data_IF_324832283397
#
_entry.id   IF_324832283397
#
_cell.length_a   1.000
_cell.length_b   1.000
_cell.length_c   1.000
_cell.angle_alpha   90.00
_cell.angle_beta   90.00
_cell.angle_gamma   90.00
#
_symmetry.space_group_name_H-M   'P 1'
#
loop_
_entity.id
_entity.type
_entity.pdbx_description
1 polymer ?
#
# COMPACT_ATOMS: atom_id res chain seq x y z
N UNK A 1 11.70 3.97 -32.95
CA UNK A 1 12.64 4.98 -31.87
C UNK A 1 12.66 4.46 -30.84
N UNK A 2 13.72 4.43 -30.03
CA UNK A 2 13.84 4.06 -28.62
C UNK A 2 13.50 4.90 -27.56
N UNK A 3 12.51 4.76 -26.73
CA UNK A 3 12.09 5.34 -25.74
C UNK A 3 13.56 5.84 -24.80
N UNK A 4 13.76 6.91 -24.53
CA UNK A 4 14.50 7.12 -23.35
C UNK A 4 14.28 6.66 -21.99
N UNK A 5 15.37 5.46 -21.26
CA UNK A 5 15.24 4.79 -20.48
C UNK A 5 14.09 5.19 -19.16
N UNK A 6 14.70 6.40 -19.11
CA UNK A 6 13.67 7.20 -17.81
C UNK A 6 12.46 6.94 -18.29
N UNK A 7 11.52 7.71 -19.25
CA UNK A 7 10.34 7.36 -19.83
C UNK A 7 9.78 6.47 -19.72
N UNK A 8 10.69 5.15 -19.85
CA UNK A 8 9.94 3.53 -19.69
C UNK A 8 10.08 3.54 -18.43
N UNK A 9 10.93 3.80 -17.65
CA UNK A 9 10.71 3.60 -16.14
C UNK A 9 9.33 4.19 -15.26
N UNK A 10 8.97 5.52 -16.05
CA UNK A 10 7.62 6.31 -15.92
C UNK A 10 6.64 5.89 -15.85
N UNK A 11 7.00 5.44 -17.38
CA UNK A 11 5.67 5.00 -18.22
C UNK A 11 5.11 3.18 -17.00
N UNK A 12 6.14 2.52 -16.88
CA UNK A 12 6.01 1.28 -15.91
C UNK A 12 5.74 1.79 -14.78
N UNK A 13 5.85 2.89 -14.07
CA UNK A 13 5.27 2.94 -12.95
C UNK A 13 3.56 3.87 -13.12
N UNK A 14 3.35 4.54 -13.86
CA UNK A 14 2.29 4.60 -14.09
C UNK A 14 1.69 3.70 -14.78
N UNK A 15 1.57 2.68 -15.00
CA UNK A 15 0.67 1.53 -15.65
C UNK A 15 0.67 0.44 -14.02
N UNK A 16 1.56 0.58 -14.03
CA UNK A 16 1.63 -0.22 -11.81
C UNK A 16 0.24 0.38 -11.44
N UNK A 17 0.27 1.85 -11.34
CA UNK A 17 -0.46 2.87 -10.84
C UNK A 17 -2.09 2.52 -11.41
N UNK A 18 -1.93 2.61 -11.90
CA UNK A 18 -3.01 1.74 -13.04
C UNK A 18 -3.78 0.49 -12.71
N UNK A 19 -2.92 -0.38 -12.34
CA UNK A 19 -3.38 -1.94 -12.28
C UNK A 19 -3.72 -1.90 -10.78
N UNK A 20 -2.80 -1.18 -10.03
CA UNK A 20 -3.23 -1.48 -8.43
C UNK A 20 -4.60 -0.20 -7.98
N UNK A 21 -4.54 0.84 -8.84
CA UNK A 21 -6.07 1.29 -9.04
C UNK A 21 -7.34 0.08 -9.41
N UNK A 22 -7.51 -0.47 -9.99
CA UNK A 22 -8.09 -1.18 -10.75
C UNK A 22 -8.10 -2.79 -10.32
N UNK A 23 -7.05 -3.19 -9.55
CA UNK A 23 -7.29 -3.98 -7.93
C UNK A 23 -7.81 -3.89 -7.22
N UNK A 24 -8.08 -1.91 -6.57
CA UNK A 24 -8.73 -2.15 -5.62
C UNK A 24 -10.20 -2.06 -5.96
N UNK A 25 -10.84 -1.39 -7.42
CA UNK A 25 -11.97 -1.51 -7.99
C UNK A 25 -12.32 -2.99 -8.42
N UNK A 26 -11.64 -4.33 -8.34
CA UNK A 26 -11.92 -5.49 -8.21
C UNK A 26 -12.77 -6.34 -6.56
N UNK A 27 -12.52 -5.65 -5.59
CA UNK A 27 -12.87 -5.79 -4.51
C UNK A 27 -14.39 -5.27 -4.98
N UNK A 28 -14.89 -4.55 -5.61
CA UNK A 28 -16.25 -4.22 -5.81
C UNK A 28 -16.94 -4.67 -6.86
N UNK A 29 -16.25 -5.96 -7.27
CA UNK A 29 -16.90 -7.24 -8.49
C UNK A 29 -17.04 -5.71 -9.56
N UNK A 30 -16.39 -4.66 -9.76
CA UNK A 30 -16.77 -3.83 -10.64
C UNK A 30 -15.88 -4.00 -12.10
N UNK A 31 -14.78 -5.12 -11.65
CA UNK A 31 -13.49 -5.20 -12.65
C UNK A 31 -13.30 -6.82 -12.31
N UNK A 32 -12.64 -7.39 -13.04
CA UNK A 32 -11.93 -8.55 -12.82
C UNK A 32 -10.95 -8.66 -13.50
N UNK A 33 -9.86 -8.93 -12.93
CA UNK A 33 -8.41 -8.74 -12.98
C UNK A 33 -8.22 -10.36 -13.19
N UNK A 34 -7.08 -10.49 -14.13
CA UNK A 34 -6.29 -12.40 -13.99
C UNK A 34 -5.66 -12.86 -12.84
N UNK A 35 -6.20 -13.90 -12.57
CA UNK A 35 -4.94 -14.37 -11.17
C UNK A 35 -3.60 -14.14 -11.47
N UNK A 36 -3.16 -14.66 -12.31
CA UNK A 36 -1.77 -13.98 -12.35
C UNK A 36 -1.13 -12.65 -12.28
N UNK A 37 -1.91 -11.85 -12.73
CA UNK A 37 -2.33 -10.08 -12.53
C UNK A 37 -2.37 -9.76 -10.88
N UNK A 38 -3.07 -10.70 -10.86
CA UNK A 38 -3.83 -9.98 -8.79
C UNK A 38 -2.51 -10.63 -8.53
N UNK A 39 -1.61 -11.71 -8.51
CA UNK A 39 -0.99 -12.18 -7.54
C UNK A 39 0.63 -11.03 -7.55
N UNK A 40 0.79 -10.67 -9.05
CA UNK A 40 2.10 -9.89 -9.23
C UNK A 40 1.79 -8.46 -8.84
N UNK A 41 0.25 -8.02 -8.65
CA UNK A 41 0.07 -6.70 -8.06
C UNK A 41 -0.43 -6.67 -6.44
N UNK A 42 -0.78 -7.63 -6.06
CA UNK A 42 -0.51 -7.83 -4.21
C UNK A 42 1.13 -8.22 -3.98
N UNK A 43 2.29 -8.43 -4.84
CA UNK A 43 3.25 -8.13 -4.18
C UNK A 43 4.03 -7.43 -4.67
N UNK A 44 3.51 -6.04 -5.60
CA UNK A 44 4.19 -4.44 -6.00
C UNK A 44 3.26 -3.91 -5.03
N UNK A 45 2.00 -4.30 -4.42
CA UNK A 45 1.53 -3.53 -3.11
C UNK A 45 2.21 -3.80 -1.92
N UNK A 46 2.63 -4.98 -1.47
CA UNK A 46 3.56 -5.22 -0.27
C UNK A 46 4.84 -4.83 -0.07
N UNK A 47 5.43 -5.04 -1.33
CA UNK A 47 6.68 -4.38 -1.82
C UNK A 47 7.24 -2.76 -1.29
N UNK A 48 6.05 -2.32 -1.69
CA UNK A 48 5.99 -0.80 -1.51
C UNK A 48 5.16 -0.40 -0.09
N UNK A 49 4.93 -1.57 1.10
CA UNK A 49 4.56 -1.78 2.31
C UNK A 49 5.94 -1.32 2.91
N UNK A 50 6.65 -2.04 2.76
CA UNK A 50 8.43 -2.05 3.07
C UNK A 50 9.48 -1.00 2.52
N UNK A 51 9.08 -0.47 1.34
CA UNK A 51 10.01 0.26 0.94
C UNK A 51 8.68 1.70 -0.30
N UNK A 52 8.49 3.02 0.80
CA UNK A 52 8.09 3.57 0.11
C UNK A 52 7.90 4.31 -1.01
N UNK A 53 9.22 4.14 -1.82
CA UNK A 53 10.35 5.00 -2.63
C UNK A 53 9.40 4.11 -3.91
N UNK A 54 8.65 2.85 -3.84
CA UNK A 54 8.23 1.93 -4.54
C UNK A 54 6.87 2.41 -4.66
N UNK A 55 6.33 3.35 -3.86
CA UNK A 55 5.39 4.35 -4.50
C UNK A 55 5.47 5.94 -4.63
N UNK A 56 5.84 5.53 -5.58
CA UNK A 56 6.63 7.08 -6.47
C UNK A 56 5.24 8.17 -5.94
N UNK A 57 4.06 8.24 -6.13
CA UNK A 57 3.11 9.32 -6.32
C UNK A 57 3.09 9.53 -4.24
N UNK A 58 3.19 8.04 -3.79
CA UNK A 58 3.21 9.04 -1.98
C UNK A 58 4.27 9.19 -1.26
N UNK A 59 5.66 8.27 -2.12
CA UNK A 59 6.72 9.33 -1.66
C UNK A 59 7.26 10.45 -1.90
N UNK A 60 6.74 11.25 -3.25
CA UNK A 60 6.88 12.52 -3.71
C UNK A 60 5.78 13.43 -2.81
N UNK A 61 4.49 12.99 -3.01
CA UNK A 61 3.49 13.68 -1.88
C UNK A 61 4.20 13.91 -0.37
N UNK A 62 4.77 12.87 0.39
CA UNK A 62 5.02 13.21 1.20
C UNK A 62 5.88 13.30 1.99
N UNK A 63 7.25 13.40 0.79
CA UNK A 63 8.60 13.59 1.16
C UNK A 63 9.14 14.65 2.76
N UNK A 64 8.13 15.73 2.80
CA UNK A 64 8.73 16.70 4.02
C UNK A 64 8.19 16.09 5.22
N UNK A 65 7.16 15.22 5.05
CA UNK A 65 6.30 15.05 6.27
C UNK A 65 6.66 13.67 6.81
N UNK A 66 7.78 12.90 6.39
CA UNK A 66 8.83 11.77 6.30
C UNK A 66 10.05 12.54 7.06
N UNK A 67 10.60 13.40 6.90
CA UNK A 67 11.83 13.95 7.20
C UNK A 67 11.53 14.74 8.72
N UNK A 68 10.63 15.23 8.65
CA UNK A 68 10.21 15.62 9.99
C UNK A 68 9.78 14.72 11.09
N UNK A 69 8.60 14.01 10.64
CA UNK A 69 7.92 12.89 11.33
C UNK A 69 8.58 11.68 12.07
N UNK A 70 9.04 10.63 10.58
CA UNK A 70 9.42 9.43 10.64
C UNK A 70 11.20 9.83 10.05
N UNK A 71 11.84 10.71 10.19
CA UNK A 71 12.55 10.84 10.47
C UNK A 71 14.14 9.26 11.17
N UNK A 72 13.70 9.16 12.81
CA UNK A 72 14.02 8.07 13.50
C UNK A 72 13.61 6.62 12.91
N UNK A 73 12.70 6.88 12.16
CA UNK A 73 12.10 5.18 11.67
C UNK A 73 13.30 4.87 10.42
N UNK A 74 13.67 6.47 10.01
CA UNK A 74 14.71 5.73 8.60
C UNK A 74 16.20 5.08 9.11
N UNK A 75 16.50 5.77 10.21
CA UNK A 75 17.77 5.45 10.97
C UNK A 75 17.89 4.11 11.79
N UNK A 76 16.64 3.77 12.17
CA UNK A 76 16.10 2.69 13.23
C UNK A 76 16.17 1.33 12.12
N UNK A 77 17.14 1.06 11.63
CA UNK A 77 17.10 -0.33 11.03
C UNK A 77 16.90 -1.48 12.43
N UNK A 78 15.86 -1.11 12.51
CA UNK A 78 14.95 -2.60 13.34
C UNK A 78 14.42 -3.33 12.69
N UNK A 79 14.80 -4.50 13.49
CA UNK A 79 14.09 -5.50 12.32
C UNK A 79 12.66 -6.45 12.94
N UNK A 80 11.72 -5.06 13.00
CA UNK A 80 10.24 -5.35 12.78
C UNK A 80 9.67 -3.83 12.40
N UNK A 81 8.10 -4.37 11.61
CA UNK A 81 7.48 -3.44 10.93
C UNK A 81 7.29 -2.41 11.27
N UNK A 82 8.42 -1.61 12.15
CA UNK A 82 8.57 -0.12 12.31
C UNK A 82 9.12 0.27 10.67
N UNK A 83 8.02 0.39 9.41
CA UNK A 83 8.26 1.06 8.22
C UNK A 83 7.97 2.62 8.25
N UNK A 84 8.49 2.75 7.15
CA UNK A 84 8.40 5.06 7.59
C UNK A 84 7.02 4.95 7.22
N UNK A 85 6.43 3.44 5.81
CA UNK A 85 4.85 3.80 6.00
C UNK A 85 4.01 3.51 6.94
N UNK A 86 4.67 2.79 8.41
CA UNK A 86 3.42 2.29 9.15
C UNK A 86 3.98 4.02 10.15
N UNK A 87 4.66 4.32 10.29
CA UNK A 87 4.89 5.68 10.70
C UNK A 87 4.13 7.04 10.25
N UNK A 88 3.78 7.06 8.67
CA UNK A 88 2.87 7.64 8.40
C UNK A 88 1.81 7.54 8.63
N UNK A 89 1.18 6.10 8.48
CA UNK A 89 -0.06 5.75 9.19
C UNK A 89 -0.42 6.09 9.94
N UNK A 90 0.49 6.01 11.27
CA UNK A 90 0.18 6.29 12.39
C UNK A 90 -0.22 8.09 12.68
N UNK A 91 0.64 8.83 11.95
CA UNK A 91 0.31 10.41 11.74
C UNK A 91 -1.43 10.45 10.98
N UNK A 92 -1.55 9.77 10.30
CA UNK A 92 -2.43 10.00 9.45
C UNK A 92 -3.51 10.08 10.34
N UNK A 93 -4.25 8.42 10.98
CA UNK A 93 -4.92 8.26 12.22
C UNK A 93 -5.28 9.10 13.00
N UNK A 94 -4.10 9.92 13.21
CA UNK A 94 -4.20 11.00 14.36
C UNK A 94 -4.25 12.25 13.83
N UNK A 95 -4.71 12.52 12.33
CA UNK A 95 -4.45 13.77 11.71
C UNK A 95 -3.53 14.80 11.91
N UNK A 96 -2.39 13.78 12.07
CA UNK A 96 -1.14 15.11 12.36
C UNK A 96 -0.67 15.13 10.98
N UNK A 97 -1.03 14.91 10.04
CA UNK A 97 -0.66 15.23 8.37
C UNK A 97 -1.04 16.66 8.00
N UNK A 98 -0.70 17.81 8.11
CA UNK A 98 -1.23 18.77 7.56
C UNK A 98 -1.30 19.11 5.72
N UNK A 99 0.00 18.42 5.03
CA UNK A 99 0.39 18.04 3.68
C UNK A 99 -1.07 17.34 3.30
N UNK A 100 -1.99 18.38 2.38
CA UNK A 100 -3.21 17.73 1.77
C UNK A 100 -3.17 16.36 0.86
N UNK A 101 -1.65 16.56 -0.11
CA UNK A 101 -1.73 15.81 -1.07
C UNK A 101 -1.13 14.54 -0.85
N UNK A 102 0.25 14.83 0.31
CA UNK A 102 0.05 13.66 1.42
C UNK A 102 -0.79 13.14 2.14
N UNK A 103 -1.40 13.62 2.85
CA UNK A 103 -2.87 12.89 3.59
C UNK A 103 -3.85 11.85 2.05
N UNK A 104 -3.95 12.52 0.94
CA UNK A 104 -4.13 11.99 -0.12
C UNK A 104 -4.12 10.72 0.01
N UNK A 105 -2.59 10.44 -0.59
CA UNK A 105 -2.18 9.50 -1.16
C UNK A 105 -1.75 8.07 0.22
N UNK A 106 -1.71 8.91 0.98
CA UNK A 106 -2.03 8.18 2.40
C UNK A 106 -3.67 6.95 2.71
N UNK A 107 -4.48 8.12 1.80
CA UNK A 107 -5.51 7.25 2.09
C UNK A 107 -6.11 6.71 1.00
N UNK A 108 -4.94 7.26 -0.28
CA UNK A 108 -5.17 5.67 -1.08
C UNK A 108 -4.28 4.55 -0.94
N UNK A 109 -3.69 4.69 -0.19
CA UNK A 109 -2.80 3.55 0.41
C UNK A 109 -3.32 2.36 1.32
N UNK A 110 -4.22 3.02 2.15
CA UNK A 110 -4.80 2.72 3.35
C UNK A 110 -6.18 2.17 2.81
N UNK A 111 -6.77 2.59 1.88
CA UNK A 111 -7.57 2.09 1.04
C UNK A 111 -7.65 0.48 0.12
N UNK A 112 -6.12 0.79 -0.42
CA UNK A 112 -5.59 -0.40 -0.91
C UNK A 112 -5.45 -1.32 -0.20
N UNK A 113 -4.85 -1.22 0.91
CA UNK A 113 -4.28 -2.42 2.02
C UNK A 113 -5.92 -3.09 2.21
N UNK A 114 -7.02 -2.05 2.41
CA UNK A 114 -8.00 -2.83 2.86
C UNK A 114 -8.79 -3.85 2.03
N UNK A 115 -8.62 -4.41 0.79
CA UNK A 115 -8.82 -4.83 -0.09
C UNK A 115 -8.56 -6.46 0.16
N UNK A 116 -7.41 -7.09 0.55
CA UNK A 116 -6.86 -8.19 1.31
C UNK A 116 -6.01 -7.77 2.41
N UNK A 117 -6.49 -8.36 3.31
CA UNK A 117 -5.55 -8.88 4.65
C UNK A 117 -3.88 -8.79 4.64
N UNK A 118 -3.98 -10.15 3.74
CA UNK A 118 -2.33 -9.89 3.14
C UNK A 118 -1.61 -8.78 2.65
N UNK A 119 -2.25 -7.76 1.88
CA UNK A 119 -1.70 -6.60 1.63
C UNK A 119 -1.46 -5.34 2.71
N UNK A 120 -1.74 -5.77 4.18
CA UNK A 120 -1.06 -5.21 5.25
C UNK A 120 -0.30 -5.76 6.51
N UNK A 121 0.82 -6.41 6.54
CA UNK A 121 1.60 -7.26 6.56
C UNK A 121 1.68 -7.51 8.39
N UNK A 122 1.55 -5.95 8.61
CA UNK A 122 1.15 -5.49 10.30
C UNK A 122 0.26 -5.92 10.82
N UNK A 123 -0.98 -6.02 10.18
CA UNK A 123 -2.38 -6.30 10.58
C UNK A 123 -2.78 -7.78 10.88
N UNK A 124 -2.41 -8.36 9.33
CA UNK A 124 -1.60 -9.67 9.44
C UNK A 124 -1.45 -10.72 10.24
N UNK A 125 -0.16 -10.18 10.87
CA UNK A 125 0.72 -11.03 11.89
C UNK A 125 0.08 -10.59 13.41
N UNK A 126 -0.52 -9.01 13.58
CA UNK A 126 -1.12 -8.79 14.68
C UNK A 126 -2.81 -9.77 15.20
N UNK A 127 -3.23 -10.34 13.67
CA UNK A 127 -4.37 -10.84 13.82
C UNK A 127 -4.70 -12.16 13.53
N UNK A 128 -2.92 -12.71 13.21
CA UNK A 128 -2.75 -14.13 12.53
C UNK A 128 -3.65 -15.02 13.43
N UNK A 129 -3.85 -15.55 14.70
CA UNK A 129 -4.31 -16.40 15.24
C UNK A 129 -6.17 -15.63 15.52
N UNK A 130 -6.56 -14.67 15.34
CA UNK A 130 -7.90 -14.54 15.58
C UNK A 130 -8.17 -15.10 14.03
N UNK A 131 -7.67 -14.67 13.00
CA UNK A 131 -8.16 -15.06 11.82
C UNK A 131 -8.70 -16.86 11.59
N UNK A 132 -7.40 -17.31 12.06
CA UNK A 132 -7.45 -18.58 12.31
C UNK A 132 -8.68 -19.25 12.87
N UNK A 133 -8.80 -19.10 14.46
CA UNK A 133 -10.17 -19.12 15.01
C UNK A 133 -11.01 -18.50 14.88
N UNK A 134 -11.25 -17.20 14.39
CA UNK A 134 -12.68 -16.60 14.40
C UNK A 134 -12.71 -16.75 12.54
N UNK A 135 -12.20 -16.54 11.90
CA UNK A 135 -12.23 -16.02 10.20
C UNK A 135 -11.97 -17.10 9.05
N UNK A 136 -12.05 -18.50 9.94
CA UNK A 136 -11.07 -19.24 9.02
C UNK A 136 -12.28 -19.58 7.58
N UNK A 137 -13.43 -19.29 7.41
CA UNK A 137 -14.38 -19.46 6.39
C UNK A 137 -14.57 -18.05 5.74
N UNK A 138 -13.71 -16.99 6.09
CA UNK A 138 -13.88 -15.52 5.11
C UNK A 138 -12.59 -16.04 3.77
N UNK A 139 -13.00 -15.70 2.94
CA UNK A 139 -11.90 -15.40 2.38
C UNK A 139 -11.44 -14.39 1.97
N UNK A 140 -10.15 -14.31 1.81
CA UNK A 140 -9.45 -12.61 1.37
C UNK A 140 -10.03 -12.17 0.49
N UNK A 141 -9.37 -10.84 0.50
CA UNK A 141 -9.57 -10.16 -0.82
C UNK A 141 -11.22 -10.11 -1.67
N UNK A 142 -12.24 -10.56 -0.99
CA UNK A 142 -13.71 -10.80 -1.29
C UNK A 142 -14.55 -9.84 -0.36
N UNK A 143 -14.26 -8.56 -0.16
CA UNK A 143 -15.27 -7.86 0.53
C UNK A 143 -16.77 -8.64 0.08
N UNK A 144 -17.78 -9.26 0.23
CA UNK A 144 -18.87 -9.11 0.09
C UNK A 144 -19.79 -7.54 0.46
N UNK A 145 -19.99 -7.04 -0.83
CA UNK A 145 -20.94 -5.49 -0.57
C UNK A 145 -21.96 -5.96 0.02
N UNK A 146 -22.35 -5.59 1.69
CA UNK A 146 -23.34 -5.45 2.20
C UNK A 146 -24.10 -4.16 1.85
#
# INVERSE_FOLDING_TARGET
MNLPQYAQKVLEGAVVGCLREKYRQSAHNTIELSAPCKQEITKAIVDAEFDPQLDLPLYHACQETIKLHCSSTIIAKSGGFDTVLECLKADFYKGAISDRDCSKELARRVEETMVDIHLDPSLHEACSIDIQRLCADVVPGHSRGL
#
